data_IF_004854739076
#
_entry.id   IF_004854739076
#
_cell.length_a   1.000
_cell.length_b   1.000
_cell.length_c   1.000
_cell.angle_alpha   90.00
_cell.angle_beta   90.00
_cell.angle_gamma   90.00
#
_symmetry.space_group_name_H-M   'P 1'
#
loop_
_entity.id
_entity.type
_entity.pdbx_description
1 polymer ?
#
# COMPACT_ATOMS: atom_id res chain seq x y z
N UNK A 1 -12.25 -15.02 16.20
CA UNK A 1 -11.72 -15.15 16.95
C UNK A 1 -11.23 -13.60 17.11
N UNK A 2 -10.60 -12.93 17.70
CA UNK A 2 -10.34 -11.88 18.32
C UNK A 2 -9.81 -10.81 17.58
N UNK A 3 -10.02 -9.83 16.73
CA UNK A 3 -9.06 -8.46 16.18
C UNK A 3 -8.48 -7.88 17.40
N UNK A 4 -7.08 -7.89 16.71
CA UNK A 4 -6.07 -7.17 17.93
C UNK A 4 -6.50 -5.28 18.01
N UNK A 5 -6.49 -5.51 19.16
CA UNK A 5 -6.38 -3.92 19.64
C UNK A 5 -5.11 -3.88 19.66
N UNK A 6 -4.75 -2.54 18.87
CA UNK A 6 -3.12 -1.81 19.19
C UNK A 6 -3.48 -0.69 20.53
N UNK A 7 -2.98 -0.80 21.55
CA UNK A 7 -2.94 -0.08 22.74
C UNK A 7 -1.82 0.99 22.68
N UNK A 8 -1.62 2.62 22.45
CA UNK A 8 -1.19 3.31 22.31
C UNK A 8 -0.54 3.81 23.35
N UNK A 9 1.03 4.06 24.52
CA UNK A 9 1.37 4.87 24.92
C UNK A 9 3.20 4.48 24.39
N UNK A 10 4.04 5.29 24.10
CA UNK A 10 5.55 5.24 24.04
C UNK A 10 6.51 5.76 25.48
N UNK A 11 7.30 4.64 25.52
CA UNK A 11 8.61 5.08 25.96
C UNK A 11 9.36 5.60 25.65
N UNK A 12 10.73 6.13 25.76
CA UNK A 12 11.44 6.43 24.63
C UNK A 12 12.82 5.61 25.87
N UNK A 13 13.78 5.12 25.11
CA UNK A 13 15.04 4.75 25.76
C UNK A 13 16.01 4.72 24.91
N UNK A 14 17.41 5.45 24.88
CA UNK A 14 18.27 5.71 24.46
C UNK A 14 18.17 6.09 23.12
N UNK A 15 16.99 7.21 23.36
CA UNK A 15 16.43 8.29 22.12
C UNK A 15 15.91 7.49 20.83
N UNK A 16 15.64 6.17 21.15
CA UNK A 16 14.40 5.46 20.86
C UNK A 16 13.44 5.09 20.98
N UNK A 17 12.30 5.82 20.52
CA UNK A 17 10.95 5.37 20.73
C UNK A 17 10.77 3.86 20.52
N UNK A 18 9.47 3.41 21.75
CA UNK A 18 9.13 2.58 21.71
C UNK A 18 7.53 2.30 21.44
N UNK A 19 6.71 1.47 21.02
CA UNK A 19 5.56 1.20 21.71
C UNK A 19 4.98 -0.15 22.05
N UNK A 20 4.21 -0.74 21.78
CA UNK A 20 3.65 -2.07 21.94
C UNK A 20 2.92 -2.86 20.62
N UNK A 21 3.56 -4.16 20.56
CA UNK A 21 2.98 -4.76 19.13
C UNK A 21 2.59 -6.09 20.34
N UNK A 22 1.96 -6.80 19.13
CA UNK A 22 1.67 -8.47 19.73
C UNK A 22 2.56 -9.51 19.02
N UNK A 23 3.26 -9.93 19.84
CA UNK A 23 3.84 -11.25 18.81
C UNK A 23 3.03 -12.84 18.60
N UNK A 24 3.45 -13.29 17.64
CA UNK A 24 2.70 -14.41 17.03
C UNK A 24 3.06 -15.76 18.48
N UNK A 25 2.56 -16.17 19.31
CA UNK A 25 2.65 -17.23 19.20
C UNK A 25 3.02 -18.81 18.90
N UNK A 26 4.49 -19.23 18.43
CA UNK A 26 4.26 -20.39 17.52
C UNK A 26 3.51 -21.77 18.44
N UNK A 27 3.37 -21.75 19.23
CA UNK A 27 2.25 -22.73 20.31
C UNK A 27 1.41 -22.38 20.54
N UNK A 28 -0.24 -23.45 20.57
CA UNK A 28 -1.22 -22.90 20.30
C UNK A 28 -1.85 -22.94 21.69
N UNK A 29 -1.46 -21.68 22.44
CA UNK A 29 -2.22 -21.64 23.58
C UNK A 29 -2.50 -19.98 23.89
N UNK A 30 -3.47 -19.47 24.29
CA UNK A 30 -4.34 -18.28 24.49
C UNK A 30 -3.24 -17.13 25.13
N UNK A 31 -2.02 -17.01 25.50
CA UNK A 31 -1.56 -16.14 26.31
C UNK A 31 -0.18 -15.59 25.30
N UNK A 32 -1.23 -14.54 24.61
CA UNK A 32 -0.33 -13.26 23.70
C UNK A 32 0.65 -12.86 24.61
N UNK A 33 1.90 -12.87 23.59
CA UNK A 33 3.24 -12.59 24.60
C UNK A 33 3.14 -10.91 23.85
N UNK A 34 4.03 -9.89 24.44
CA UNK A 34 3.82 -8.35 24.04
C UNK A 34 5.06 -8.20 23.33
N UNK A 35 5.41 -7.84 22.45
CA UNK A 35 7.14 -7.48 21.96
C UNK A 35 7.00 -5.26 22.13
N UNK A 36 7.67 -5.20 21.76
CA UNK A 36 8.19 -3.94 21.87
C UNK A 36 7.91 -3.27 20.00
N UNK A 37 7.29 -2.31 20.44
CA UNK A 37 7.68 -1.67 18.92
C UNK A 37 8.61 -0.80 18.15
N UNK A 38 8.81 -0.90 17.70
CA UNK A 38 10.41 0.39 17.52
C UNK A 38 9.63 1.62 16.59
N UNK A 39 9.16 2.27 17.24
CA UNK A 39 8.51 3.80 16.74
C UNK A 39 9.60 4.94 16.11
N UNK A 40 10.71 4.60 16.32
CA UNK A 40 11.91 5.42 15.87
C UNK A 40 13.38 4.72 15.48
N UNK A 41 14.34 5.10 15.45
CA UNK A 41 15.70 4.78 14.77
C UNK A 41 15.71 3.64 13.88
N UNK A 42 16.76 2.54 14.44
CA UNK A 42 17.51 1.46 13.25
C UNK A 42 16.44 0.40 12.57
N UNK A 43 15.71 0.22 14.00
CA UNK A 43 14.78 -0.94 13.98
C UNK A 43 13.17 -0.46 13.33
N UNK A 44 12.87 1.24 12.74
CA UNK A 44 11.62 1.45 13.61
C UNK A 44 10.65 0.31 12.51
N UNK A 45 9.61 0.28 13.06
CA UNK A 45 8.76 -0.43 12.19
C UNK A 45 8.70 -2.32 12.43
N UNK A 46 9.75 -2.70 13.41
CA UNK A 46 9.84 -3.93 13.38
C UNK A 46 9.26 -4.11 15.06
N UNK A 47 8.72 -5.20 15.47
CA UNK A 47 8.24 -5.52 16.59
C UNK A 47 9.71 -6.81 16.93
N UNK A 48 9.66 -6.10 18.08
CA UNK A 48 10.78 -7.42 19.35
C UNK A 48 9.78 -8.19 19.83
N UNK A 49 10.09 -9.40 19.49
CA UNK A 49 9.62 -10.46 20.34
C UNK A 49 10.44 -11.00 21.04
N UNK A 50 9.63 -11.29 22.14
CA UNK A 50 10.40 -12.40 23.48
C UNK A 50 10.28 -13.85 22.61
N UNK A 51 10.90 -14.84 22.34
CA UNK A 51 10.31 -16.06 22.11
C UNK A 51 10.51 -16.87 22.88
N UNK A 52 10.32 -18.31 23.02
CA UNK A 52 9.82 -19.37 24.41
C UNK A 52 11.83 -19.20 24.89
N UNK A 53 12.61 -19.54 24.17
CA UNK A 53 13.59 -19.51 24.30
C UNK A 53 14.73 -18.34 25.00
N UNK A 54 14.26 -17.03 25.60
CA UNK A 54 14.65 -16.02 25.70
C UNK A 54 15.30 -15.12 24.52
N UNK A 55 15.00 -15.38 23.33
CA UNK A 55 15.69 -15.19 22.25
C UNK A 55 14.93 -13.68 22.04
N UNK A 56 15.60 -12.25 21.64
CA UNK A 56 14.79 -11.75 21.24
C UNK A 56 14.48 -11.43 19.35
N UNK A 57 13.60 -11.57 18.90
CA UNK A 57 13.20 -12.01 17.49
C UNK A 57 13.09 -10.30 17.02
N UNK A 58 13.97 -9.65 15.77
CA UNK A 58 12.86 -8.42 15.59
C UNK A 58 11.79 -8.75 14.18
N UNK A 59 10.47 -9.17 14.27
CA UNK A 59 9.26 -9.30 13.24
C UNK A 59 10.03 -7.83 12.25
N UNK A 60 10.49 -7.94 11.51
CA UNK A 60 10.16 -6.50 10.20
C UNK A 60 8.95 -6.57 9.36
N UNK A 61 7.88 -5.79 9.58
CA UNK A 61 6.69 -5.97 8.74
C UNK A 61 5.65 -5.45 9.68
N UNK A 62 5.68 -4.69 10.81
CA UNK A 62 4.72 -4.36 11.34
C UNK A 62 4.36 -2.99 11.30
N UNK A 63 4.88 -2.59 10.64
CA UNK A 63 5.00 -1.08 9.91
C UNK A 63 2.93 -1.15 9.28
N UNK A 64 2.98 -2.19 8.35
CA UNK A 64 1.51 -2.46 7.79
C UNK A 64 0.29 -2.73 8.63
N UNK A 65 0.79 -3.20 10.34
CA UNK A 65 0.11 -3.23 10.92
C UNK A 65 -0.70 -1.78 11.62
N UNK A 66 0.18 -0.92 11.73
CA UNK A 66 0.14 0.37 12.18
C UNK A 66 -1.46 0.88 10.73
N UNK A 67 -1.09 1.23 9.98
CA UNK A 67 -1.96 1.58 8.76
C UNK A 67 -3.60 0.49 9.28
N UNK A 68 -3.45 -0.67 9.64
CA UNK A 68 -4.54 -1.42 9.74
C UNK A 68 -5.33 -0.94 10.65
N UNK A 69 -4.63 -0.21 12.05
CA UNK A 69 -6.05 0.19 13.48
C UNK A 69 -6.23 1.20 13.19
N UNK A 70 -5.85 2.35 12.55
CA UNK A 70 -6.91 3.45 12.73
C UNK A 70 -8.07 3.29 12.61
N UNK A 71 -8.86 2.05 12.15
CA UNK A 71 -10.15 1.68 12.47
C UNK A 71 -11.01 1.75 13.32
N UNK A 72 -10.35 2.18 14.47
CA UNK A 72 -11.82 1.86 15.92
C UNK A 72 -11.16 3.15 17.00
N UNK A 73 -12.24 3.85 16.66
CA UNK A 73 -12.33 4.88 17.88
C UNK A 73 -12.56 4.12 19.29
N UNK A 74 -13.02 4.48 20.36
CA UNK A 74 -12.69 5.79 21.07
C UNK A 74 -11.86 5.48 22.41
N UNK A 75 -11.03 6.20 23.01
CA UNK A 75 -11.06 7.05 24.86
C UNK A 75 -9.64 7.53 24.76
N UNK A 76 -9.69 8.49 24.21
CA UNK A 76 -8.56 9.77 25.52
C UNK A 76 -8.07 10.38 25.00
N UNK A 77 -8.74 12.21 25.69
CA UNK A 77 -8.88 13.12 25.00
C UNK A 77 -7.54 13.83 24.03
N UNK A 78 -7.73 14.97 23.32
CA UNK A 78 -7.09 15.21 22.31
C UNK A 78 -5.95 15.72 23.39
N UNK A 79 -4.16 15.51 22.76
CA UNK A 79 -3.42 16.24 23.03
C UNK A 79 -2.64 16.05 21.93
N UNK A 80 -3.02 16.96 20.89
CA UNK A 80 -2.71 18.10 19.88
C UNK A 80 -1.01 17.04 19.13
N UNK A 81 -1.53 16.83 17.96
CA UNK A 81 0.07 16.36 17.32
C UNK A 81 -0.75 17.07 15.87
N UNK A 82 -0.27 17.58 15.41
CA UNK A 82 -0.98 19.00 13.94
C UNK A 82 -0.17 18.01 13.37
N UNK A 83 -1.27 17.26 12.30
CA UNK A 83 -1.12 16.90 10.61
C UNK A 83 -2.50 17.38 9.97
N UNK A 84 -2.48 18.55 9.39
CA UNK A 84 -3.93 19.15 8.99
C UNK A 84 -3.94 18.27 7.60
N UNK A 85 -4.71 17.55 7.63
CA UNK A 85 -5.20 16.50 6.26
C UNK A 85 -6.54 15.87 6.47
N UNK A 86 -7.16 15.98 7.72
CA UNK A 86 -8.57 15.61 7.88
C UNK A 86 -9.47 16.92 7.49
N UNK A 87 -10.30 16.24 6.10
CA UNK A 87 -10.74 16.65 5.68
C UNK A 87 -12.67 17.30 6.58
N UNK A 88 -12.49 18.55 7.06
CA UNK A 88 -13.55 19.13 8.09
C UNK A 88 -14.98 19.55 7.06
N UNK A 89 -14.74 18.79 6.10
CA UNK A 89 -16.31 18.64 4.96
C UNK A 89 -17.44 18.85 6.21
N UNK A 90 -18.20 19.20 5.76
CA UNK A 90 -19.80 19.93 6.37
C UNK A 90 -20.85 18.50 5.38
N UNK A 91 -21.55 18.51 5.88
CA UNK A 91 -22.50 16.79 5.61
C UNK A 91 -22.92 16.77 4.63
N UNK A 92 -23.59 17.83 3.52
CA UNK A 92 -23.37 18.12 2.21
C UNK A 92 -22.54 17.97 1.13
N UNK A 93 -21.39 19.10 2.17
CA UNK A 93 -20.12 18.88 1.35
C UNK A 93 -19.62 17.41 0.47
N UNK A 94 -19.67 16.43 1.95
CA UNK A 94 -19.01 15.40 1.61
C UNK A 94 -19.33 14.46 0.34
N UNK A 95 -21.26 14.49 0.50
CA UNK A 95 -21.94 13.64 -0.06
C UNK A 95 -21.53 14.41 -1.83
N UNK A 96 -21.19 15.74 -1.99
CA UNK A 96 -21.22 16.58 -3.48
C UNK A 96 -19.54 15.91 -3.77
N UNK A 97 -18.53 15.67 -2.75
CA UNK A 97 -17.76 15.57 -3.50
C UNK A 97 -17.14 13.85 -4.04
N UNK A 98 -18.43 12.81 -3.64
CA UNK A 98 -18.77 11.90 -3.92
C UNK A 98 -19.06 11.98 -5.45
N UNK A 99 -19.96 12.85 -5.74
CA UNK A 99 -21.00 12.42 -6.62
C UNK A 99 -19.91 13.49 -7.65
N UNK A 100 -19.64 14.31 -7.73
CA UNK A 100 -18.06 14.81 -8.38
C UNK A 100 -16.95 13.94 -8.59
N UNK A 101 -16.37 13.61 -7.95
CA UNK A 101 -15.29 12.48 -8.09
C UNK A 101 -16.38 11.36 -8.93
N UNK A 102 -17.33 11.17 -8.79
CA UNK A 102 -18.02 9.69 -9.91
C UNK A 102 -17.86 10.45 -11.24
N UNK A 103 -18.75 11.60 -11.01
CA UNK A 103 -19.11 12.29 -12.58
C UNK A 103 -17.93 12.89 -13.22
N UNK A 104 -16.40 13.39 -12.71
CA UNK A 104 -16.05 14.01 -13.08
C UNK A 104 -14.48 13.09 -13.57
N UNK A 105 -14.15 12.01 -12.70
CA UNK A 105 -12.89 11.33 -12.69
C UNK A 105 -13.13 9.85 -13.41
N UNK A 106 -14.53 9.51 -13.87
CA UNK A 106 -15.07 8.05 -14.57
C UNK A 106 -15.38 8.62 -15.54
N UNK A 107 -15.06 7.38 -16.78
CA UNK A 107 -15.20 7.52 -18.37
C UNK A 107 -16.73 6.60 -18.43
N UNK A 108 -17.30 6.72 -18.92
CA UNK A 108 -18.04 5.51 -19.44
C UNK A 108 -17.97 3.99 -19.46
N UNK A 109 -16.84 3.93 -20.46
CA UNK A 109 -15.55 2.77 -20.06
C UNK A 109 -15.45 1.77 -18.74
N UNK A 110 -15.18 2.96 -17.65
CA UNK A 110 -14.96 2.78 -16.40
C UNK A 110 -16.23 2.00 -15.63
N UNK A 111 -17.50 3.34 -16.28
CA UNK A 111 -19.11 3.30 -15.71
C UNK A 111 -19.05 1.35 -16.19
N UNK A 112 -19.15 1.00 -17.26
CA UNK A 112 -19.77 0.04 -17.94
C UNK A 112 -18.80 -1.26 -17.61
N UNK A 113 -17.81 -0.95 -16.91
CA UNK A 113 -16.30 -1.91 -17.01
C UNK A 113 -16.87 -2.44 -15.22
N UNK A 114 -17.14 -1.62 -14.25
CA UNK A 114 -17.80 -1.94 -12.97
C UNK A 114 -19.18 -2.34 -13.54
N UNK A 115 -20.42 -1.91 -13.85
CA UNK A 115 -21.24 -2.77 -14.22
C UNK A 115 -21.39 -4.21 -14.86
N UNK A 116 -20.80 -4.36 -15.49
CA UNK A 116 -20.32 -5.85 -16.03
C UNK A 116 -19.99 -7.01 -14.58
N UNK A 117 -19.22 -6.61 -13.65
CA UNK A 117 -18.24 -7.22 -12.90
C UNK A 117 -19.68 -7.52 -11.91
N UNK A 118 -20.63 -6.22 -11.65
CA UNK A 118 -21.26 -6.15 -10.09
C UNK A 118 -22.45 -6.57 -10.51
N UNK A 119 -22.73 -6.90 -11.69
CA UNK A 119 -24.39 -6.77 -11.84
C UNK A 119 -24.94 -5.28 -11.70
N UNK A 120 -24.52 -4.33 -11.26
CA UNK A 120 -25.04 -3.06 -10.68
C UNK A 120 -24.61 -1.75 -11.46
N UNK A 121 -25.38 -0.89 -12.29
CA UNK A 121 -25.12 -0.03 -12.08
C UNK A 121 -24.39 1.43 -11.31
N UNK A 122 -23.42 1.87 -11.26
CA UNK A 122 -22.49 2.91 -10.81
C UNK A 122 -23.43 4.08 -9.84
N UNK A 123 -24.27 4.37 -10.84
CA UNK A 123 -25.64 5.10 -10.30
C UNK A 123 -26.65 4.56 -9.10
N UNK A 124 -26.93 3.78 -9.03
CA UNK A 124 -27.28 2.99 -8.33
C UNK A 124 -26.85 2.47 -6.98
N UNK A 125 -25.38 2.05 -6.92
CA UNK A 125 -24.69 2.35 -6.29
C UNK A 125 -24.13 3.42 -5.46
N UNK A 126 -24.23 4.54 -5.95
CA UNK A 126 -24.05 6.00 -5.87
C UNK A 126 -25.52 6.08 -4.59
N UNK A 127 -26.62 6.48 -5.78
CA UNK A 127 -27.80 6.68 -4.77
C UNK A 127 -27.88 5.76 -3.08
N UNK A 128 -27.54 4.90 -3.42
CA UNK A 128 -27.60 3.98 -1.62
C UNK A 128 -26.35 4.50 -1.06
N UNK A 129 -25.24 4.90 -1.59
CA UNK A 129 -24.02 5.38 -0.84
C UNK A 129 -24.58 6.91 -0.13
N UNK A 130 -24.92 7.60 -0.66
CA UNK A 130 -25.54 8.85 -0.58
C UNK A 130 -26.93 8.68 0.69
N UNK A 131 -27.31 7.68 0.86
CA UNK A 131 -27.94 7.60 1.96
C UNK A 131 -27.27 7.09 3.46
N UNK A 132 -25.82 7.23 3.12
CA UNK A 132 -25.40 6.52 4.21
C UNK A 132 -25.12 7.71 5.34
N UNK A 133 -24.53 7.32 6.29
CA UNK A 133 -24.23 8.43 7.21
C UNK A 133 -22.95 9.37 6.63
N UNK A 134 -22.57 10.56 6.68
CA UNK A 134 -21.12 11.34 6.46
C UNK A 134 -20.20 10.68 7.38
N UNK A 135 -20.19 9.98 7.88
CA UNK A 135 -18.85 9.14 8.26
C UNK A 135 -18.32 8.04 8.09
N UNK A 136 -19.42 7.23 7.48
CA UNK A 136 -19.13 6.06 6.23
C UNK A 136 -18.72 7.18 5.36
N UNK A 137 -19.04 7.59 4.72
CA UNK A 137 -18.91 8.39 3.42
C UNK A 137 -17.51 9.36 3.13
N UNK A 138 -17.14 9.81 4.57
CA UNK A 138 -15.50 9.97 4.57
C UNK A 138 -14.48 8.68 5.14
N UNK A 139 -15.39 7.65 5.36
CA UNK A 139 -14.34 6.46 5.36
C UNK A 139 -14.20 5.83 3.74
N UNK A 140 -15.15 5.91 3.12
CA UNK A 140 -15.47 5.91 1.58
C UNK A 140 -14.43 6.58 0.91
N UNK A 141 -14.28 8.02 1.12
CA UNK A 141 -12.91 8.71 0.72
C UNK A 141 -12.17 9.22 1.64
N UNK A 142 -11.38 7.95 2.35
CA UNK A 142 -10.37 7.59 2.60
C UNK A 142 -9.48 6.57 2.27
N UNK A 143 -7.99 6.59 2.79
CA UNK A 143 -6.86 5.46 2.68
C UNK A 143 -7.37 4.33 3.12
N UNK A 144 -8.37 3.84 3.40
CA UNK A 144 -9.13 3.25 4.78
C UNK A 144 -9.08 1.76 3.64
N UNK A 145 -7.99 0.62 4.00
CA UNK A 145 -7.89 -0.17 2.92
C UNK A 145 -8.77 -0.60 2.49
N UNK A 146 -10.28 -1.27 3.18
CA UNK A 146 -11.38 -1.90 2.80
C UNK A 146 -11.99 -1.57 3.89
N UNK A 147 -13.45 -1.85 3.14
CA UNK A 147 -14.34 -1.24 4.40
C UNK A 147 -15.83 -2.11 3.87
N UNK A 148 -15.90 -2.81 5.43
CA UNK A 148 -16.88 -3.86 5.57
C UNK A 148 -18.07 -3.17 5.41
N UNK A 149 -18.91 -3.40 4.60
CA UNK A 149 -20.04 -2.92 4.59
C UNK A 149 -21.26 -4.47 3.95
N UNK A 150 -22.57 -4.63 4.31
CA UNK A 150 -23.39 -5.99 4.71
C UNK A 150 -23.97 -5.88 2.93
N UNK A 151 -23.91 -4.84 2.45
CA UNK A 151 -24.50 -5.48 0.94
C UNK A 151 -23.83 -4.28 -0.42
N UNK A 152 -23.21 -3.01 0.08
CA UNK A 152 -22.54 -2.48 -0.77
C UNK A 152 -21.10 -2.78 -1.53
N UNK A 153 -20.68 -3.73 -1.02
CA UNK A 153 -19.38 -4.30 -1.24
C UNK A 153 -19.82 -5.01 -2.23
N UNK A 154 -20.77 -6.14 -2.47
CA UNK A 154 -21.69 -6.83 -3.59
C UNK A 154 -22.07 -5.62 -4.72
N UNK A 155 -22.17 -4.86 -4.08
CA UNK A 155 -22.76 -4.04 -5.56
C UNK A 155 -21.62 -2.96 -6.41
N UNK A 156 -20.17 -3.41 -5.82
CA UNK A 156 -19.23 -2.67 -5.97
C UNK A 156 -18.31 -1.85 -5.15
N UNK A 157 -19.01 -1.33 -4.06
CA UNK A 157 -18.21 0.00 -3.52
C UNK A 157 -16.82 -0.34 -3.15
N UNK A 158 -15.83 -1.46 -2.99
CA UNK A 158 -14.35 -1.43 -3.16
C UNK A 158 -13.79 -1.44 -4.39
N UNK A 159 -14.85 -2.00 -5.46
CA UNK A 159 -13.97 -1.72 -6.97
C UNK A 159 -14.13 -0.19 -7.22
N UNK A 160 -15.97 0.57 -6.63
CA UNK A 160 -15.80 1.95 -7.13
C UNK A 160 -14.62 2.93 -6.39
N UNK A 161 -13.83 2.27 -5.40
CA UNK A 161 -12.60 2.90 -4.56
C UNK A 161 -11.71 2.70 -5.59
N UNK A 162 -11.48 1.45 -5.97
CA UNK A 162 -10.18 0.93 -6.91
C UNK A 162 -10.24 1.87 -8.27
N UNK A 163 -11.34 2.14 -8.61
CA UNK A 163 -11.42 2.91 -9.85
C UNK A 163 -11.20 4.36 -9.43
N UNK A 164 -11.58 4.92 -8.85
CA UNK A 164 -11.37 6.54 -8.33
C UNK A 164 -10.39 6.46 -8.19
N UNK A 165 -9.42 6.14 -7.03
CA UNK A 165 -8.21 6.18 -6.87
C UNK A 165 -7.06 6.26 -7.83
N UNK A 166 -7.39 5.45 -8.96
CA UNK A 166 -6.21 4.81 -10.16
C UNK A 166 -6.53 6.94 -10.92
N UNK A 167 -8.21 6.95 -11.40
CA UNK A 167 -8.37 7.60 -12.23
C UNK A 167 -7.66 9.13 -11.33
N UNK A 168 -8.39 9.56 -10.27
CA UNK A 168 -7.47 10.24 -9.54
C UNK A 168 -6.06 10.95 -9.81
N UNK A 169 -5.52 9.47 -9.43
CA UNK A 169 -3.69 9.57 -9.11
C UNK A 169 -3.62 10.05 -10.85
N UNK A 170 -4.30 9.64 -11.97
CA UNK A 170 -3.70 9.47 -13.48
C UNK A 170 -4.12 11.30 -13.71
N UNK A 171 -5.30 11.78 -13.10
CA UNK A 171 -5.52 13.19 -13.43
C UNK A 171 -5.18 14.27 -12.61
N UNK A 172 -4.28 13.27 -11.47
CA UNK A 172 -3.41 14.64 -10.71
C UNK A 172 -2.01 15.09 -11.44
N UNK A 173 -1.45 13.65 -11.63
CA UNK A 173 -0.31 14.14 -12.85
C UNK A 173 -0.45 14.87 -13.94
N UNK A 174 -1.61 14.54 -14.88
CA UNK A 174 -2.06 15.76 -15.65
C UNK A 174 -1.97 16.62 -15.33
N UNK A 175 -3.05 17.09 -14.58
CA UNK A 175 -2.75 18.45 -13.98
C UNK A 175 -1.85 19.20 -13.68
N UNK A 176 -0.44 18.50 -12.60
CA UNK A 176 0.79 18.97 -13.03
C UNK A 176 1.61 19.02 -13.74
N UNK A 177 1.21 18.15 -14.97
CA UNK A 177 2.02 18.32 -16.15
C UNK A 177 2.94 17.24 -16.09
N UNK A 178 3.20 16.45 -15.29
CA UNK A 178 4.09 14.97 -15.77
C UNK A 178 3.61 13.95 -16.62
N UNK A 179 2.91 14.49 -17.02
CA UNK A 179 2.57 13.09 -18.87
C UNK A 179 3.12 13.70 -19.44
N UNK A 180 4.20 15.24 -19.06
CA UNK A 180 5.39 15.20 -19.74
C UNK A 180 6.56 14.78 -19.97
N UNK A 181 6.80 14.04 -18.98
CA UNK A 181 8.26 13.28 -18.50
C UNK A 181 8.54 12.56 -19.24
N UNK A 182 9.81 12.04 -19.44
CA UNK A 182 10.34 11.28 -20.57
C UNK A 182 9.51 9.71 -20.49
N UNK A 183 9.95 9.37 -19.14
CA UNK A 183 9.68 8.37 -18.34
C UNK A 183 8.07 7.85 -18.35
N UNK A 184 7.06 8.82 -18.42
CA UNK A 184 5.79 9.11 -18.25
C UNK A 184 5.04 7.66 -18.36
N UNK A 185 5.21 7.44 -20.23
CA UNK A 185 4.16 6.54 -21.10
C UNK A 185 4.86 5.07 -20.37
N UNK A 186 6.25 4.86 -20.29
CA UNK A 186 6.92 3.47 -19.83
C UNK A 186 6.52 3.43 -18.37
N UNK A 187 6.34 4.52 -17.34
CA UNK A 187 5.82 4.12 -16.16
C UNK A 187 3.82 3.91 -16.47
N UNK A 188 3.07 4.38 -17.13
CA UNK A 188 1.94 3.69 -17.32
C UNK A 188 1.47 2.75 -17.60
N UNK A 189 2.63 2.42 -18.74
CA UNK A 189 2.38 1.20 -19.04
C UNK A 189 2.86 0.02 -18.50
N UNK A 190 4.07 0.09 -17.67
CA UNK A 190 4.96 -1.13 -17.59
C UNK A 190 4.49 -0.70 -15.28
N UNK A 191 4.27 0.24 -14.51
CA UNK A 191 4.09 0.22 -13.06
C UNK A 191 5.11 0.28 -12.25
N UNK A 192 6.50 0.20 -12.96
CA UNK A 192 7.90 -0.02 -12.48
C UNK A 192 8.87 0.39 -13.89
N UNK A 193 9.59 1.74 -13.20
CA UNK A 193 10.81 2.08 -13.80
C UNK A 193 12.14 0.94 -12.85
N UNK A 194 13.10 1.11 -13.86
CA UNK A 194 14.46 0.51 -13.17
C UNK A 194 15.34 1.56 -14.10
N UNK A 195 16.26 1.92 -13.68
CA UNK A 195 17.08 3.62 -14.01
C UNK A 195 18.71 3.32 -13.21
N UNK A 196 19.67 3.42 -13.90
CA UNK A 196 21.00 3.51 -13.24
C UNK A 196 21.28 4.97 -12.31
N UNK A 197 21.49 4.40 -11.06
CA UNK A 197 21.40 5.02 -10.21
C UNK A 197 22.35 6.23 -10.43
N UNK A 198 24.03 5.70 -10.73
CA UNK A 198 25.31 6.31 -11.23
C UNK A 198 24.76 7.50 -12.17
N UNK A 199 23.55 7.31 -12.87
CA UNK A 199 23.38 8.66 -13.79
C UNK A 199 22.09 9.13 -13.42
N UNK A 200 22.04 9.32 -12.32
CA UNK A 200 20.44 9.85 -11.72
C UNK A 200 21.40 10.90 -11.23
N UNK A 201 21.24 12.84 -11.04
CA UNK A 201 20.86 13.42 -9.92
C UNK A 201 19.49 13.83 -9.18
N UNK A 202 20.06 13.89 -7.58
CA UNK A 202 18.85 13.97 -6.81
C UNK A 202 17.46 14.94 -7.35
N UNK A 203 17.76 15.97 -8.62
CA UNK A 203 16.78 15.92 -9.48
C UNK A 203 16.13 15.73 -9.87
N UNK A 204 17.26 14.74 -10.82
CA UNK A 204 16.69 13.64 -11.70
C UNK A 204 15.66 12.43 -10.91
N UNK A 205 15.93 12.36 -9.65
CA UNK A 205 14.97 11.20 -8.72
C UNK A 205 13.97 11.61 -8.79
N UNK A 206 13.97 13.15 -8.06
CA UNK A 206 12.68 14.35 -7.35
C UNK A 206 11.99 13.97 -8.65
N UNK A 207 12.30 13.91 -9.79
CA UNK A 207 11.75 14.39 -11.06
C UNK A 207 10.80 12.75 -11.24
N UNK A 208 11.51 11.83 -11.16
CA UNK A 208 10.94 10.56 -11.24
C UNK A 208 9.90 10.35 -10.10
N UNK A 209 10.23 10.73 -9.05
CA UNK A 209 9.44 10.42 -7.62
C UNK A 209 8.16 11.20 -8.28
N UNK A 210 7.94 12.41 -8.18
CA UNK A 210 7.06 13.22 -8.74
C UNK A 210 6.18 12.92 -9.47
N UNK A 211 6.69 12.45 -10.96
CA UNK A 211 6.25 12.14 -11.78
C UNK A 211 5.20 10.70 -11.31
N UNK A 212 5.78 9.74 -10.91
CA UNK A 212 4.88 8.35 -10.41
C UNK A 212 3.87 8.72 -9.40
N UNK A 213 4.34 9.48 -8.69
CA UNK A 213 3.63 10.03 -7.40
C UNK A 213 2.29 10.42 -8.01
N UNK A 214 3.03 11.68 -8.56
CA UNK A 214 1.36 13.07 -8.65
C UNK A 214 1.81 13.62 -7.56
N UNK A 215 2.87 13.54 -6.58
CA UNK A 215 2.93 14.53 -5.44
C UNK A 215 3.91 15.50 -6.11
N UNK A 216 4.20 16.94 -5.63
CA UNK A 216 4.94 17.98 -5.62
C UNK A 216 5.89 17.81 -4.84
N UNK A 217 6.93 19.12 -4.67
CA UNK A 217 8.38 19.14 -4.46
C UNK A 217 8.34 18.69 -3.35
N UNK A 218 7.15 19.96 -1.74
CA UNK A 218 7.47 19.36 -0.80
C UNK A 218 7.15 18.33 -0.51
N UNK A 219 6.12 17.32 -0.79
CA UNK A 219 6.12 16.20 -0.45
C UNK A 219 6.48 14.91 -0.65
N UNK A 220 8.19 15.17 -1.65
CA UNK A 220 8.88 14.31 -1.84
C UNK A 220 10.07 14.88 -0.88
N UNK A 221 10.20 13.23 0.10
CA UNK A 221 10.36 13.08 1.22
C UNK A 221 12.55 13.93 1.20
N UNK A 222 13.05 14.48 2.08
CA UNK A 222 14.42 14.11 1.52
C UNK A 222 15.81 12.84 0.95
N UNK A 223 15.87 13.44 0.30
CA UNK A 223 17.06 12.00 -0.29
C UNK A 223 18.11 11.43 0.17
N UNK A 224 17.35 10.74 1.72
CA UNK A 224 18.59 10.12 2.41
C UNK A 224 18.36 8.67 2.86
N UNK A 225 19.63 7.82 2.39
CA UNK A 225 19.19 6.55 2.01
C UNK A 225 19.63 5.53 3.08
N UNK A 226 19.51 4.57 3.41
CA UNK A 226 19.80 3.90 4.35
C UNK A 226 19.72 2.10 4.06
N UNK A 227 20.82 1.39 4.64
CA UNK A 227 20.86 0.23 3.97
C UNK A 227 19.66 -0.25 4.81
N UNK A 228 18.92 -1.17 3.74
CA UNK A 228 17.71 -2.10 4.99
C UNK A 228 18.44 -3.67 4.01
N UNK A 229 19.30 -4.27 4.83
CA UNK A 229 19.26 -6.06 4.19
C UNK A 229 18.25 -6.46 4.95
N UNK A 230 17.83 -7.52 3.67
CA UNK A 230 16.37 -8.37 4.23
C UNK A 230 17.12 -9.49 4.48
N UNK A 231 17.47 -10.33 5.83
CA UNK A 231 17.35 -11.95 5.72
C UNK A 231 16.23 -12.64 5.28
N UNK A 232 16.37 -13.32 4.33
CA UNK A 232 14.79 -14.43 4.10
C UNK A 232 14.90 -15.80 5.25
N UNK A 233 13.52 -15.65 5.61
CA UNK A 233 13.11 -16.89 6.15
C UNK A 233 12.33 -18.11 5.73
N UNK A 234 12.22 -19.20 6.06
CA UNK A 234 11.35 -19.99 5.63
C UNK A 234 9.89 -19.34 6.11
N UNK A 235 8.93 -20.09 4.86
CA UNK A 235 7.66 -19.61 5.02
C UNK A 235 7.95 -17.91 5.24
N UNK A 236 8.05 -17.27 4.22
CA UNK A 236 8.20 -15.71 4.11
C UNK A 236 6.81 -15.22 3.11
N UNK A 237 5.65 -14.80 4.05
CA UNK A 237 4.20 -14.47 3.73
C UNK A 237 4.58 -13.45 2.73
N UNK A 238 5.68 -12.63 2.52
CA UNK A 238 5.87 -11.58 1.43
C UNK A 238 6.25 -12.31 -0.09
N UNK A 239 6.77 -14.04 -0.24
CA UNK A 239 6.91 -14.55 -1.23
C UNK A 239 5.85 -14.50 -2.09
N UNK A 240 4.50 -14.58 -1.39
CA UNK A 240 3.43 -14.89 -1.81
C UNK A 240 3.06 -13.49 -2.88
N UNK A 241 2.47 -13.22 -4.15
CA UNK A 241 2.18 -11.99 -4.33
C UNK A 241 0.73 -11.76 -4.52
N UNK A 242 1.22 -10.34 -4.23
CA UNK A 242 -0.02 -9.23 -3.50
C UNK A 242 0.33 -7.88 -4.09
N UNK A 243 -0.70 -7.04 -3.65
CA UNK A 243 -1.46 -5.61 -3.16
C UNK A 243 -1.24 -5.00 -1.90
N UNK A 244 -0.18 -4.05 -2.01
CA UNK A 244 0.00 -3.49 -0.52
C UNK A 244 -1.72 -2.80 -0.17
N UNK A 245 -1.67 -2.87 -0.80
CA UNK A 245 -3.40 -1.39 -1.21
C UNK A 245 -4.07 -0.94 -2.59
N UNK A 246 -5.12 -0.70 -1.84
CA UNK A 246 -6.17 -0.58 -3.68
C UNK A 246 -5.93 0.72 -4.00
N UNK A 247 -5.25 1.22 -3.82
CA UNK A 247 -4.58 2.71 -4.72
C UNK A 247 -3.46 2.21 -4.83
N UNK A 248 -2.66 3.34 -5.95
CA UNK A 248 -1.73 3.53 -6.16
C UNK A 248 -0.29 4.26 -4.81
N UNK A 249 0.60 3.03 -4.58
CA UNK A 249 1.54 3.67 -3.92
C UNK A 249 2.90 2.95 -3.82
N UNK A 250 4.24 3.75 -3.88
CA UNK A 250 5.44 3.34 -4.22
C UNK A 250 6.42 3.04 -3.24
N UNK A 251 6.90 1.93 -3.69
CA UNK A 251 8.30 1.54 -3.08
C UNK A 251 9.59 1.95 -3.90
N UNK A 252 11.04 2.27 -3.31
CA UNK A 252 11.88 2.23 -4.33
C UNK A 252 12.77 1.56 -3.34
N UNK A 253 14.00 1.11 -4.21
CA UNK A 253 14.89 -0.03 -3.95
C UNK A 253 15.78 1.05 -5.04
N UNK A 254 17.28 1.38 -3.98
CA UNK A 254 18.76 0.93 -4.85
C UNK A 254 19.17 0.08 -4.62
N UNK A 255 19.51 -1.11 -5.75
CA UNK A 255 20.60 -2.20 -5.35
C UNK A 255 21.63 -2.18 -5.99
N UNK A 256 22.65 -1.65 -4.53
CA UNK A 256 24.19 -1.01 -5.13
C UNK A 256 25.11 -2.31 -5.51
N UNK A 257 24.88 -3.48 -5.45
CA UNK A 257 25.08 -5.02 -5.85
C UNK A 257 24.32 -5.18 -6.74
N UNK A 258 24.97 -6.06 -8.27
CA UNK A 258 24.27 -6.56 -9.18
C UNK A 258 23.49 -7.67 -9.00
N UNK A 259 21.93 -7.64 -8.87
CA UNK A 259 20.59 -8.36 -8.30
C UNK A 259 20.39 -10.49 -8.96
N UNK A 260 20.74 -11.14 -8.57
CA UNK A 260 20.42 -11.98 -9.12
C UNK A 260 19.08 -12.88 -8.70
N UNK A 261 18.60 -14.00 -9.63
CA UNK A 261 17.44 -14.94 -8.96
C UNK A 261 17.53 -15.37 -7.55
N UNK A 262 18.88 -15.86 -7.26
CA UNK A 262 19.34 -16.76 -6.57
C UNK A 262 19.11 -15.71 -4.72
N UNK A 263 19.51 -14.59 -4.96
CA UNK A 263 18.97 -13.34 -4.14
C UNK A 263 17.55 -12.75 -3.55
N UNK A 264 16.95 -13.31 -4.67
CA UNK A 264 15.08 -13.24 -3.91
C UNK A 264 14.99 -11.85 -4.35
N UNK A 265 14.85 -11.20 -5.68
CA UNK A 265 14.56 -9.63 -6.02
C UNK A 265 13.25 -9.42 -5.72
N UNK A 266 13.12 -8.18 -6.21
CA UNK A 266 11.51 -7.93 -6.31
C UNK A 266 11.16 -8.59 -7.78
N UNK A 267 9.84 -9.05 -7.15
CA UNK A 267 8.93 -10.05 -8.33
C UNK A 267 7.70 -9.29 -8.63
N UNK A 268 7.41 -8.50 -9.56
CA UNK A 268 6.57 -7.67 -10.77
C UNK A 268 5.66 -8.50 -11.57
N UNK A 269 4.59 -8.02 -11.52
CA UNK A 269 3.60 -7.96 -12.80
C UNK A 269 3.34 -6.70 -13.77
N UNK A 270 4.32 -6.80 -14.78
CA UNK A 270 4.23 -5.12 -15.67
C UNK A 270 2.71 -4.97 -15.85
N UNK A 271 2.21 -3.83 -15.82
CA UNK A 271 1.12 -3.29 -16.24
C UNK A 271 0.12 -3.61 -14.79
N UNK A 272 -0.06 -4.17 -13.82
CA UNK A 272 -0.87 -4.96 -13.03
C UNK A 272 -0.83 -3.86 -12.07
N UNK A 273 -0.54 -2.50 -11.88
CA UNK A 273 -0.63 -1.30 -11.02
C UNK A 273 -2.06 -1.37 -11.69
N UNK A 274 -2.67 -1.15 -13.08
CA UNK A 274 -3.72 -0.97 -13.86
C UNK A 274 -4.90 -1.50 -13.14
N UNK A 275 -5.83 -1.02 -12.80
CA UNK A 275 -7.44 -1.50 -12.80
C UNK A 275 -7.91 -2.08 -14.15
N UNK A 276 -7.13 -2.98 -14.37
CA UNK A 276 -8.23 -4.01 -15.45
C UNK A 276 -9.05 -4.41 -15.51
N UNK A 277 -10.05 -4.88 -16.80
CA UNK A 277 -11.69 -6.01 -15.84
C UNK A 277 -11.02 -6.79 -15.03
N UNK A 278 -9.91 -7.69 -15.81
CA UNK A 278 -9.63 -8.97 -15.13
C UNK A 278 -9.04 -9.08 -13.44
N UNK A 279 -8.34 -7.88 -13.78
CA UNK A 279 -7.77 -7.42 -11.91
C UNK A 279 -9.04 -6.74 -11.23
N UNK A 280 -9.68 -6.17 -11.58
CA UNK A 280 -11.42 -5.65 -10.85
C UNK A 280 -12.36 -7.08 -10.57
N UNK A 281 -12.67 -7.75 -11.78
CA UNK A 281 -13.15 -9.25 -11.28
C UNK A 281 -12.28 -10.14 -10.21
N UNK A 282 -10.90 -10.30 -9.85
CA UNK A 282 -10.27 -10.71 -9.28
C UNK A 282 -10.67 -9.86 -7.84
N UNK A 283 -10.39 -8.63 -7.61
CA UNK A 283 -10.79 -8.46 -6.85
C UNK A 283 -12.22 -7.83 -5.67
N UNK A 284 -13.04 -7.70 -6.88
CA UNK A 284 -13.93 -8.38 -6.44
C UNK A 284 -14.60 -9.69 -6.18
N UNK A 285 -14.16 -10.68 -6.66
CA UNK A 285 -14.47 -12.06 -5.67
C UNK A 285 -13.59 -12.07 -4.75
N UNK A 286 -12.38 -11.59 -4.16
CA UNK A 286 -11.51 -11.58 -2.65
C UNK A 286 -12.23 -10.28 -1.84
N UNK A 287 -13.28 -9.40 -2.04
CA UNK A 287 -13.76 -8.41 -1.47
C UNK A 287 -14.92 -8.49 -0.77
N UNK A 288 -15.88 -9.55 -1.84
CA UNK A 288 -17.31 -9.74 -1.55
C UNK A 288 -17.10 -10.47 -0.17
N UNK A 289 -18.07 -10.07 0.88
CA UNK A 289 -18.33 -10.32 1.83
C UNK A 289 -18.40 -12.12 2.24
N UNK A 290 -17.58 -12.85 3.14
CA UNK A 290 -17.02 -12.02 4.22
C UNK A 290 -15.89 -11.45 4.51
N UNK A 291 -14.68 -11.28 2.79
CA UNK A 291 -13.43 -10.54 2.54
C UNK A 291 -12.42 -11.18 3.85
N UNK A 292 -12.51 -12.17 4.52
CA UNK A 292 -12.04 -12.43 5.78
C UNK A 292 -10.36 -12.54 5.57
N UNK A 293 -9.76 -12.58 4.23
CA UNK A 293 -8.31 -12.26 3.82
C UNK A 293 -8.04 -10.94 4.31
N UNK A 294 -9.19 -10.31 3.33
CA UNK A 294 -8.64 -9.06 3.35
C UNK A 294 -8.57 -7.98 4.88
N UNK A 295 -9.37 -8.54 5.67
CA UNK A 295 -9.21 -7.33 6.36
C UNK A 295 -8.29 -8.16 7.80
N UNK A 296 -7.67 -9.31 7.69
CA UNK A 296 -6.28 -9.77 8.77
C UNK A 296 -5.17 -9.44 7.91
N UNK A 297 -5.11 -9.48 6.78
CA UNK A 297 -3.50 -9.08 6.36
C UNK A 297 -3.47 -7.97 5.96
N UNK A 298 -2.11 -7.56 6.47
CA UNK A 298 -1.82 -6.13 5.47
C UNK A 298 -2.00 -5.87 3.96
N UNK A 299 -2.17 -6.72 3.21
CA UNK A 299 -2.13 -6.65 1.47
C UNK A 299 -3.45 -7.89 1.11
N UNK A 300 -3.18 -7.76 0.45
CA UNK A 300 -4.61 -8.36 -0.35
C UNK A 300 -3.46 -9.37 -1.91
N UNK A 301 -3.26 -10.80 -1.28
CA UNK A 301 -3.13 -11.93 -1.43
C UNK A 301 -3.52 -12.23 -2.84
N UNK A 302 -2.78 -12.37 -4.31
CA UNK A 302 -3.10 -13.14 -5.15
C UNK A 302 -3.38 -14.50 -5.44
N UNK A 303 -4.43 -15.26 -5.12
CA UNK A 303 -4.59 -16.54 -5.15
C UNK A 303 -4.94 -17.07 -5.93
N UNK A 304 -4.67 -16.54 -7.68
CA UNK A 304 -4.37 -16.76 -9.02
C UNK A 304 -3.64 -17.11 -9.98
N UNK A 305 -2.92 -17.65 -10.75
CA UNK A 305 -2.04 -17.21 -11.86
C UNK A 305 -2.52 -15.73 -12.34
N UNK A 306 -0.98 -14.67 -12.33
CA UNK A 306 -2.11 -13.68 -12.93
C UNK A 306 -1.70 -13.42 -14.16
N UNK A 307 -1.83 -14.48 -15.30
CA UNK A 307 -2.48 -15.00 -16.76
C UNK A 307 -3.50 -14.96 -16.76
N UNK A 308 -4.00 -15.85 -15.73
CA UNK A 308 -5.62 -15.59 -15.60
C UNK A 308 -6.68 -14.82 -15.93
N UNK A 309 -5.82 -13.49 -15.15
CA UNK A 309 -6.46 -12.20 -15.31
C UNK A 309 -5.86 -11.28 -15.94
N UNK A 310 -5.27 -12.00 -17.44
CA UNK A 310 -5.05 -11.05 -18.82
C UNK A 310 -3.69 -10.48 -18.63
N UNK A 311 -2.83 -10.96 -17.62
CA UNK A 311 -1.33 -9.92 -17.22
C UNK A 311 -0.44 -11.42 -18.02
N UNK A 312 0.93 -10.78 -18.41
CA UNK A 312 2.19 -11.52 -18.61
C UNK A 312 2.91 -12.23 -17.66
N UNK A 313 3.39 -12.81 -17.58
CA UNK A 313 3.86 -13.46 -16.26
C UNK A 313 4.55 -12.64 -15.52
N UNK A 314 4.84 -12.72 -14.36
CA UNK A 314 5.89 -12.29 -13.14
C UNK A 314 6.83 -12.11 -13.69
N UNK A 315 8.01 -10.85 -13.79
CA UNK A 315 9.07 -11.07 -14.17
C UNK A 315 10.22 -10.81 -12.55
N UNK A 316 11.00 -11.74 -12.72
CA UNK A 316 11.92 -11.72 -11.14
C UNK A 316 13.17 -10.66 -11.80
N UNK A 317 13.39 -9.43 -10.97
CA UNK A 317 13.75 -8.06 -11.26
C UNK A 317 14.93 -7.69 -11.16
N UNK A 318 15.65 -9.12 -12.24
CA UNK A 318 17.54 -8.72 -11.80
C UNK A 318 17.56 -7.65 -12.71
N UNK A 319 18.92 -7.33 -11.87
CA UNK A 319 19.42 -5.88 -12.22
C UNK A 319 21.09 -5.81 -12.22
N UNK A 320 21.68 -4.86 -12.97
CA UNK A 320 22.98 -4.57 -12.53
C UNK A 320 23.21 -3.63 -11.24
N UNK A 321 24.58 -3.71 -10.98
CA UNK A 321 25.05 -3.00 -9.84
C UNK A 321 24.37 -1.37 -9.90
N UNK A 322 24.21 -1.00 -9.18
CA UNK A 322 24.16 0.57 -8.64
C UNK A 322 22.26 0.96 -9.83
N UNK A 323 21.24 -0.29 -9.12
CA UNK A 323 20.11 0.20 -10.23
C UNK A 323 19.03 1.00 -9.12
N UNK A 324 18.49 2.04 -9.14
CA UNK A 324 16.98 2.81 -9.15
C UNK A 324 15.74 1.96 -9.80
N UNK A 325 15.12 1.58 -8.67
CA UNK A 325 14.13 1.19 -8.82
C UNK A 325 12.98 1.47 -8.55
N UNK A 326 11.71 1.98 -8.92
CA UNK A 326 10.78 2.44 -8.82
C UNK A 326 9.60 2.00 -8.81
N UNK A 327 8.33 1.06 -8.27
CA UNK A 327 7.16 0.75 -8.47
C UNK A 327 6.32 0.89 -7.80
N UNK A 328 5.07 0.96 -8.30
CA UNK A 328 2.94 1.26 -7.76
C UNK A 328 3.19 -0.25 -7.32
N UNK A 329 2.92 -0.48 -6.22
CA UNK A 329 2.83 -2.04 -5.17
C UNK A 329 1.15 -1.88 -4.75
N UNK A 330 0.30 -1.14 -5.56
CA UNK A 330 -0.68 -1.42 -6.13
C UNK A 330 -0.57 -2.37 -7.77
N UNK A 331 0.28 -2.82 -7.95
CA UNK A 331 0.34 -3.80 -8.89
C UNK A 331 0.82 -5.21 -8.15
N UNK A 332 0.40 -6.55 -8.54
CA UNK A 332 1.28 -7.74 -8.42
C UNK A 332 2.34 -7.79 -8.75
N UNK A 333 2.89 -7.49 -7.15
CA UNK A 333 4.34 -7.84 -6.73
C UNK A 333 4.72 -8.90 -5.38
N UNK A 334 6.00 -9.30 -5.42
CA UNK A 334 6.46 -10.44 -4.38
C UNK A 334 8.07 -9.75 -4.18
N UNK A 335 8.41 -10.51 -2.61
CA UNK A 335 9.82 -10.87 -2.45
C UNK A 335 10.14 -11.92 -3.24
N UNK A 336 10.75 -12.29 -4.01
CA UNK A 336 11.29 -13.95 -5.00
C UNK A 336 12.08 -14.17 -3.71
N UNK A 337 11.84 -15.71 -4.20
CA UNK A 337 11.88 -16.82 -3.53
C UNK A 337 13.60 -16.77 -3.40
N UNK A 338 14.17 -17.08 -2.12
CA UNK A 338 15.43 -17.13 -1.91
C UNK A 338 15.56 -18.41 -0.50
N UNK A 339 16.61 -18.82 -0.71
CA UNK A 339 16.79 -19.95 0.36
C UNK A 339 17.18 -19.15 2.13
N UNK A 340 16.66 -19.60 3.29
CA UNK A 340 16.40 -19.44 4.26
C UNK A 340 17.63 -18.85 4.65
N UNK A 341 18.38 -17.88 5.42
CA UNK A 341 19.52 -17.10 5.58
C UNK A 341 20.25 -16.32 4.53
N UNK A 342 19.91 -16.65 3.68
CA UNK A 342 20.29 -15.60 2.44
C UNK A 342 19.66 -14.35 2.60
N UNK A 343 20.90 -13.35 2.18
CA UNK A 343 20.67 -11.54 2.60
C UNK A 343 20.75 -10.76 1.43
N UNK A 344 19.59 -10.53 1.25
CA UNK A 344 19.48 -9.24 0.15
C UNK A 344 19.73 -7.82 0.33
N UNK A 345 20.76 -7.11 -0.03
CA UNK A 345 21.41 -5.72 0.45
C UNK A 345 20.48 -4.64 -0.49
N UNK A 346 19.57 -4.19 -0.05
CA UNK A 346 19.01 -2.55 -1.02
C UNK A 346 19.03 -1.21 0.45
N UNK A 347 19.33 -0.39 -0.65
CA UNK A 347 18.80 0.92 0.10
C UNK A 347 17.16 1.79 -0.25
N UNK A 348 17.04 2.02 1.01
CA UNK A 348 15.79 2.25 0.76
C UNK A 348 15.70 3.83 1.41
N UNK A 349 14.89 4.50 0.60
CA UNK A 349 14.68 6.38 1.16
C UNK A 349 13.99 6.13 2.89
N UNK A 350 15.23 6.79 3.49
CA UNK A 350 14.52 6.91 4.95
C UNK A 350 13.47 7.34 5.41
N UNK A 351 12.73 7.38 6.17
CA UNK A 351 11.42 7.70 6.56
C UNK A 351 10.30 6.34 7.17
N UNK A 352 9.06 6.87 7.82
CA UNK A 352 8.06 6.53 7.99
C UNK A 352 6.97 5.79 6.84
N UNK A 353 7.78 5.93 5.83
CA UNK A 353 6.96 5.06 4.14
C UNK A 353 7.45 4.05 3.79
N UNK A 354 7.79 3.00 4.71
CA UNK A 354 8.29 1.83 4.19
C UNK A 354 8.92 1.37 3.23
N UNK A 355 10.25 2.66 3.13
CA UNK A 355 11.30 2.76 1.85
C UNK A 355 10.64 3.60 0.56
N UNK A 356 9.15 3.84 0.67
CA UNK A 356 8.87 4.04 -0.09
C UNK A 356 8.34 5.72 -0.26
N UNK A 357 7.31 6.07 -1.12
CA UNK A 357 7.05 7.79 -0.82
C UNK A 357 5.39 7.94 -0.05
N UNK A 358 5.16 9.18 0.72
CA UNK A 358 4.15 9.05 1.04
C UNK A 358 2.85 8.70 1.03
N UNK A 359 2.13 8.06 1.76
CA UNK A 359 0.78 7.49 1.46
C UNK A 359 0.10 8.33 1.84
N UNK A 360 -0.78 8.95 0.72
CA UNK A 360 -1.89 10.10 0.93
C UNK A 360 -3.25 9.37 1.08
N UNK A 361 -4.45 10.00 1.33
CA UNK A 361 -5.62 9.77 1.31
C UNK A 361 -5.55 9.92 -0.64
N UNK A 362 -6.10 8.79 -1.52
CA UNK A 362 -6.08 8.77 -3.18
C UNK A 362 -7.31 9.91 -3.43
N UNK A 363 -8.37 10.30 -2.30
CA UNK A 363 -9.38 11.05 -3.17
C UNK A 363 -9.30 12.41 -2.81
N UNK A 364 -8.39 12.87 -1.99
CA UNK A 364 -7.76 14.87 -1.68
C UNK A 364 -6.68 15.09 -2.87
N UNK A 365 -6.73 16.19 -2.65
CA UNK A 365 -5.76 16.79 -4.01
C UNK A 365 -4.64 17.16 -2.91
#
# INVERSE_FOLDING_TARGET
MYSPQVIVAGETIDGVQFGVCRCPNEVGGDEHSIGRLYLSGPNMGGCGCKMPDATETLLIGAYEYLQADEGKGHLFEDVASNSNSDVNMGDDEIKKALSSLIAEELTQEDLQTLQDITNTPVSDLEKELLLQSPDFLRKVLSHARYIPHPTLNDKGLHLLRCMLAERVADSRRRKRGYHKHPDYELFMKDGILVKDFTQLTDQEMRSVMMMVSGLDEKEIPPLRWVNRPVTHIAGDAQYQMHVDTFHAAYKIWIYQNETTPEQGPLNYVRGSHRNTKGKLQWLYNVTIPPASHVLKEPSIRLNVDETLLGFDHREVMTTPANSFVIADTSGFHARGLAEPGTIRYAMRIEGPYDGGLPRKNPFVE
#
